data_IF_712517535835
#
_entry.id   IF_712517535835
#
_cell.length_a   1.000
_cell.length_b   1.000
_cell.length_c   1.000
_cell.angle_alpha   90.00
_cell.angle_beta   90.00
_cell.angle_gamma   90.00
#
_symmetry.space_group_name_H-M   'P 1'
#
loop_
_entity.id
_entity.type
_entity.pdbx_description
1 polymer ?
#
# COMPACT_ATOMS: atom_id res chain seq x y z
N UNK A 1 55.57 16.47 122.79
CA UNK A 1 56.70 16.79 121.82
C UNK A 1 56.73 16.55 121.00
N UNK A 2 55.88 16.74 119.94
CA UNK A 2 55.54 17.85 118.50
C UNK A 2 56.29 17.12 117.30
N UNK A 3 55.36 17.42 115.98
CA UNK A 3 54.73 18.04 115.58
C UNK A 3 54.04 17.64 114.14
N UNK A 4 52.97 17.45 113.83
CA UNK A 4 52.03 18.57 112.69
C UNK A 4 52.72 17.10 111.75
N UNK A 5 51.37 17.39 110.49
CA UNK A 5 51.17 17.42 109.69
C UNK A 5 50.26 16.99 108.37
N UNK A 6 49.46 17.97 107.77
CA UNK A 6 48.40 17.41 107.34
C UNK A 6 48.41 16.70 106.19
N UNK A 7 47.58 16.36 105.43
CA UNK A 7 46.67 15.77 104.04
C UNK A 7 46.09 14.45 103.83
N UNK A 8 44.54 14.51 104.08
CA UNK A 8 43.71 15.02 103.28
C UNK A 8 43.59 14.21 101.90
N UNK A 9 42.50 13.21 101.47
CA UNK A 9 42.23 13.44 100.22
C UNK A 9 43.06 12.10 99.65
N UNK A 10 43.63 10.71 100.02
CA UNK A 10 44.44 9.60 99.06
C UNK A 10 43.48 8.73 99.06
N UNK A 11 42.44 8.52 99.73
CA UNK A 11 41.08 7.67 99.55
C UNK A 11 40.05 8.30 98.03
N UNK A 12 39.89 9.46 98.71
CA UNK A 12 38.84 9.52 97.26
C UNK A 12 39.35 9.65 95.37
N UNK A 13 40.84 9.99 95.15
CA UNK A 13 41.21 9.62 94.34
C UNK A 13 41.65 8.31 93.52
N UNK A 14 41.40 7.28 94.98
CA UNK A 14 41.49 5.59 94.08
C UNK A 14 40.43 5.34 93.86
N UNK A 15 39.16 5.62 94.11
CA UNK A 15 37.89 5.39 93.97
C UNK A 15 37.98 5.75 92.55
N UNK A 16 37.77 6.85 92.36
CA UNK A 16 38.33 7.81 91.02
C UNK A 16 38.79 7.49 89.90
N UNK A 17 39.85 6.87 90.18
CA UNK A 17 40.43 6.13 89.03
C UNK A 17 40.24 4.75 88.88
N UNK A 18 39.33 4.44 89.49
CA UNK A 18 39.22 3.06 89.57
C UNK A 18 38.24 2.83 88.08
N UNK A 19 37.07 3.85 88.46
CA UNK A 19 35.97 4.00 88.28
C UNK A 19 36.24 4.77 86.43
N UNK A 20 37.03 5.38 86.38
CA UNK A 20 37.32 5.79 85.03
C UNK A 20 38.35 4.22 84.23
N UNK A 21 39.05 3.65 84.96
CA UNK A 21 39.65 2.56 83.94
C UNK A 21 38.21 1.80 83.67
N UNK A 22 37.35 1.89 84.13
CA UNK A 22 35.90 0.95 83.73
C UNK A 22 35.54 1.42 82.42
N UNK A 23 35.57 2.69 82.41
CA UNK A 23 34.90 3.56 81.52
C UNK A 23 35.64 3.56 79.72
N UNK A 24 37.22 3.33 80.14
CA UNK A 24 38.07 3.05 78.92
C UNK A 24 38.42 1.43 78.38
N UNK A 25 37.43 0.67 78.99
CA UNK A 25 37.25 -0.85 78.02
C UNK A 25 36.72 -0.87 77.47
N UNK A 26 35.67 -0.07 76.82
CA UNK A 26 34.64 -0.25 75.72
C UNK A 26 35.54 0.13 74.72
N UNK A 27 36.32 0.38 74.19
CA UNK A 27 36.72 1.21 72.81
C UNK A 27 37.38 -0.18 72.57
N UNK A 28 36.94 -1.19 71.45
CA UNK A 28 37.15 -2.22 70.83
C UNK A 28 37.35 -1.63 69.43
N UNK A 29 38.50 -1.49 68.66
CA UNK A 29 38.84 -1.06 67.46
C UNK A 29 38.45 -2.33 66.33
N UNK A 30 37.33 -3.22 66.95
CA UNK A 30 36.68 -4.06 65.92
C UNK A 30 35.71 -3.24 65.09
N UNK A 31 36.08 -2.96 64.08
CA UNK A 31 35.54 -2.39 63.21
C UNK A 31 34.96 -4.28 62.90
N UNK A 32 33.65 -4.19 63.15
CA UNK A 32 32.69 -5.32 62.71
C UNK A 32 33.05 -5.48 61.32
N UNK A 33 33.70 -6.20 60.54
CA UNK A 33 34.16 -6.62 59.20
C UNK A 33 32.68 -6.99 58.56
N UNK A 34 31.56 -6.09 58.79
CA UNK A 34 30.06 -6.74 57.89
C UNK A 34 30.48 -7.04 56.09
N UNK A 35 31.22 -8.22 56.22
CA UNK A 35 31.71 -8.33 54.93
C UNK A 35 29.79 -7.87 54.18
N UNK A 36 29.60 -6.70 53.28
CA UNK A 36 29.08 -6.54 52.19
C UNK A 36 28.56 -7.80 51.57
N UNK A 37 27.18 -7.73 52.09
CA UNK A 37 25.93 -8.89 51.69
C UNK A 37 26.44 -9.30 50.00
N UNK A 38 26.59 -10.82 49.67
CA UNK A 38 26.81 -11.18 48.32
C UNK A 38 25.91 -10.77 47.82
N UNK A 39 26.21 -10.05 46.04
CA UNK A 39 25.73 -9.32 45.16
C UNK A 39 24.23 -9.77 44.63
N UNK A 40 23.35 -9.65 44.46
CA UNK A 40 22.23 -10.43 44.24
C UNK A 40 22.40 -11.26 43.54
N UNK A 41 22.36 -12.41 43.01
CA UNK A 41 22.56 -13.35 41.67
C UNK A 41 21.23 -12.45 40.98
N UNK A 42 21.43 -12.11 39.68
CA UNK A 42 20.61 -11.03 38.79
C UNK A 42 20.77 -12.16 37.29
N UNK A 43 19.78 -12.93 36.98
CA UNK A 43 19.78 -13.17 35.31
C UNK A 43 20.12 -12.06 34.69
N UNK A 44 21.16 -11.80 33.44
CA UNK A 44 21.49 -11.21 32.58
C UNK A 44 21.77 -12.05 31.29
N UNK A 45 21.46 -11.43 29.94
CA UNK A 45 21.66 -12.00 28.81
C UNK A 45 21.99 -10.41 27.82
N UNK A 46 23.17 -10.64 26.85
CA UNK A 46 23.55 -10.43 26.14
C UNK A 46 22.48 -9.78 25.23
N UNK A 47 22.48 -8.88 24.72
CA UNK A 47 21.25 -7.92 23.53
C UNK A 47 21.98 -8.09 22.46
N UNK A 48 21.41 -9.05 21.14
CA UNK A 48 21.90 -9.63 20.27
C UNK A 48 20.62 -8.68 19.29
N UNK A 49 21.38 -7.50 18.64
CA UNK A 49 20.74 -6.76 17.84
C UNK A 49 21.18 -7.84 16.40
N UNK A 50 20.20 -8.02 15.49
CA UNK A 50 19.89 -8.53 14.14
C UNK A 50 19.05 -7.26 13.73
N UNK A 51 19.10 -7.26 12.20
CA UNK A 51 19.00 -6.77 11.01
C UNK A 51 17.52 -7.68 10.93
N UNK A 52 16.66 -7.37 10.57
CA UNK A 52 14.94 -8.05 10.11
C UNK A 52 14.35 -7.69 9.46
N UNK A 53 13.88 -8.18 8.33
CA UNK A 53 13.00 -7.59 6.98
C UNK A 53 11.24 -7.68 7.93
N UNK A 54 10.90 -6.70 7.95
CA UNK A 54 9.29 -6.74 8.30
C UNK A 54 8.87 -6.73 7.10
N UNK A 55 7.74 -7.63 6.81
CA UNK A 55 7.30 -7.85 5.80
C UNK A 55 5.82 -7.18 5.94
N UNK A 56 4.88 -6.84 5.16
CA UNK A 56 4.19 -5.78 5.47
C UNK A 56 2.96 -6.61 4.35
N UNK A 57 1.37 -7.55 5.05
CA UNK A 57 0.50 -8.15 3.58
C UNK A 57 -0.34 -7.54 3.40
N UNK A 58 -1.00 -6.84 1.93
CA UNK A 58 -1.38 -6.60 2.04
C UNK A 58 -3.07 -7.34 0.91
N UNK A 59 -4.16 -6.87 1.05
CA UNK A 59 -4.81 -7.93 0.37
C UNK A 59 -5.12 -7.29 -0.82
N UNK A 60 -5.18 -7.50 -1.81
CA UNK A 60 -5.07 -6.46 -3.25
C UNK A 60 -5.93 -7.55 -4.35
N UNK A 61 -6.70 -6.86 -5.47
CA UNK A 61 -7.17 -7.44 -6.66
C UNK A 61 -6.61 -6.94 -7.88
N UNK A 62 -6.64 -8.43 -8.60
CA UNK A 62 -5.91 -8.15 -9.94
C UNK A 62 -7.27 -8.11 -10.86
N UNK A 63 -6.85 -7.53 -12.12
CA UNK A 63 -7.80 -6.93 -12.71
C UNK A 63 -7.14 -6.89 -14.75
N UNK A 64 -8.06 -7.14 -15.92
CA UNK A 64 -7.48 -7.07 -16.66
C UNK A 64 -6.52 -5.76 -17.26
N UNK A 65 -5.30 -5.61 -17.45
CA UNK A 65 -4.96 -4.22 -18.05
C UNK A 65 -5.60 -3.74 -19.22
N UNK A 66 -6.15 -4.69 -20.48
CA UNK A 66 -7.31 -4.11 -20.79
C UNK A 66 -8.59 -5.27 -21.37
N UNK A 67 -9.94 -4.31 -20.94
CA UNK A 67 -10.96 -5.00 -21.02
C UNK A 67 -12.07 -4.47 -21.75
N UNK A 68 -12.78 -5.22 -22.44
CA UNK A 68 -13.50 -4.43 -23.53
C UNK A 68 -14.97 -5.33 -23.57
N UNK A 69 -16.26 -5.01 -22.67
CA UNK A 69 -17.16 -5.26 -23.17
C UNK A 69 -17.94 -5.19 -24.88
N UNK A 70 -17.84 -6.57 -25.36
CA UNK A 70 -18.68 -6.35 -27.12
C UNK A 70 -20.18 -6.42 -26.89
N UNK A 71 -20.17 -4.81 -27.50
CA UNK A 71 -21.79 -4.49 -27.64
C UNK A 71 -22.17 -4.52 -29.23
N UNK A 72 -23.26 -4.95 -29.38
CA UNK A 72 -23.74 -4.84 -31.18
C UNK A 72 -24.03 -3.45 -31.53
N UNK A 73 -23.39 -3.21 -32.61
CA UNK A 73 -23.84 -1.55 -32.67
C UNK A 73 -25.15 -1.29 -33.60
N UNK A 74 -25.60 -2.04 -34.18
CA UNK A 74 -27.09 -2.67 -34.58
C UNK A 74 -27.88 -3.62 -33.93
N UNK A 75 -28.64 -3.43 -34.09
CA UNK A 75 -29.95 -4.44 -33.46
C UNK A 75 -30.35 -5.28 -34.68
N UNK A 76 -30.73 -6.69 -33.87
CA UNK A 76 -30.73 -7.60 -34.33
C UNK A 76 -30.83 -9.25 -33.99
N UNK A 77 -31.13 -10.31 -34.50
CA UNK A 77 -31.28 -11.11 -34.25
C UNK A 77 -29.98 -12.34 -34.16
N UNK A 78 -29.33 -12.83 -33.50
CA UNK A 78 -28.33 -13.48 -33.21
C UNK A 78 -28.29 -14.61 -34.53
N UNK A 79 -27.56 -14.62 -35.59
CA UNK A 79 -27.57 -15.77 -36.76
C UNK A 79 -26.62 -16.82 -36.27
N UNK A 80 -25.12 -16.39 -35.94
CA UNK A 80 -24.35 -17.69 -35.28
C UNK A 80 -22.90 -16.43 -34.30
N UNK A 81 -22.71 -17.99 -33.66
CA UNK A 81 -21.86 -17.52 -32.37
C UNK A 81 -20.08 -18.24 -33.32
N UNK A 82 -19.27 -17.78 -33.42
CA UNK A 82 -18.44 -17.66 -33.75
C UNK A 82 -17.08 -18.10 -33.13
N UNK A 83 -17.19 -18.40 -32.22
CA UNK A 83 -15.77 -18.92 -30.85
C UNK A 83 -16.96 -19.60 -30.29
N UNK A 84 -15.83 -20.33 -29.28
CA UNK A 84 -16.24 -21.07 -28.15
C UNK A 84 -15.35 -20.75 -26.56
N UNK A 85 -15.68 -20.66 -25.94
CA UNK A 85 -15.51 -20.36 -24.28
C UNK A 85 -14.52 -20.49 -23.88
N UNK A 86 -13.42 -19.05 -23.70
CA UNK A 86 -12.49 -19.40 -23.52
C UNK A 86 -11.53 -19.40 -24.68
N UNK A 87 -11.89 -19.27 -25.79
CA UNK A 87 -11.27 -19.10 -27.10
C UNK A 87 -10.13 -18.10 -27.28
N UNK A 88 -9.08 -18.20 -27.38
CA UNK A 88 -8.35 -16.91 -27.76
C UNK A 88 -8.63 -16.16 -29.27
N UNK A 89 -9.09 -15.43 -28.86
CA UNK A 89 -9.55 -14.18 -30.51
C UNK A 89 -8.48 -13.03 -30.76
N UNK A 90 -8.53 -12.90 -32.13
CA UNK A 90 -7.75 -12.28 -32.61
C UNK A 90 -8.45 -10.84 -33.33
N UNK A 91 -8.03 -9.62 -32.95
CA UNK A 91 -8.61 -8.62 -33.48
C UNK A 91 -9.00 -8.76 -35.22
N UNK A 92 -10.00 -8.16 -34.91
CA UNK A 92 -10.85 -8.26 -36.67
C UNK A 92 -11.52 -9.49 -37.06
N UNK A 93 -11.43 -10.61 -35.97
CA UNK A 93 -12.11 -12.20 -36.09
C UNK A 93 -13.58 -11.90 -35.95
N UNK A 94 -14.26 -12.52 -36.74
CA UNK A 94 -15.59 -12.55 -36.34
C UNK A 94 -16.32 -13.55 -35.60
N UNK A 95 -16.95 -12.84 -34.45
CA UNK A 95 -17.03 -13.43 -33.30
C UNK A 95 -18.77 -13.71 -33.34
N UNK A 96 -19.59 -12.51 -33.36
CA UNK A 96 -21.10 -12.95 -33.73
C UNK A 96 -21.26 -12.56 -35.64
N UNK A 97 -22.66 -13.10 -36.34
CA UNK A 97 -22.81 -12.72 -36.94
C UNK A 97 -24.63 -12.36 -36.83
N UNK A 98 -24.67 -10.99 -36.92
CA UNK A 98 -26.42 -10.93 -37.24
C UNK A 98 -27.26 -10.58 -38.24
N UNK A 99 -28.39 -11.19 -37.95
CA UNK A 99 -28.94 -11.41 -39.52
C UNK A 99 -29.38 -10.35 -40.38
N UNK A 100 -29.04 -10.36 -41.43
CA UNK A 100 -28.40 -9.16 -41.77
C UNK A 100 -29.85 -8.71 -43.06
N UNK A 101 -30.73 -9.18 -43.21
CA UNK A 101 -31.71 -9.28 -44.07
C UNK A 101 -32.15 -7.93 -44.88
N UNK A 102 -32.86 -7.28 -43.38
CA UNK A 102 -33.51 -6.33 -43.19
C UNK A 102 -32.48 -4.94 -43.55
N UNK A 103 -31.21 -5.18 -43.18
CA UNK A 103 -29.99 -4.39 -43.59
C UNK A 103 -29.00 -4.37 -45.00
N UNK A 104 -29.53 -5.87 -45.58
CA UNK A 104 -29.48 -5.80 -47.17
C UNK A 104 -30.10 -5.07 -47.70
N UNK A 105 -31.63 -5.56 -47.64
CA UNK A 105 -32.77 -4.95 -48.11
C UNK A 105 -32.69 -3.16 -48.23
N UNK A 106 -32.32 -2.88 -47.10
CA UNK A 106 -31.52 -1.10 -46.67
C UNK A 106 -30.85 -0.50 -47.71
N UNK A 107 -30.02 -1.67 -47.81
CA UNK A 107 -28.95 -1.03 -48.09
C UNK A 107 -28.78 -1.57 -50.04
N UNK A 108 -29.63 -2.68 -50.44
CA UNK A 108 -30.32 -2.67 -52.12
C UNK A 108 -30.69 -1.41 -52.22
N UNK A 109 -31.50 -0.83 -51.33
CA UNK A 109 -32.76 0.50 -51.50
C UNK A 109 -32.27 1.40 -52.00
N UNK A 110 -30.64 2.14 -50.94
CA UNK A 110 -30.20 2.70 -50.82
C UNK A 110 -29.36 2.87 -52.20
N UNK A 111 -29.08 2.03 -52.92
CA UNK A 111 -28.25 1.82 -53.82
C UNK A 111 -29.31 2.08 -55.29
N UNK A 112 -30.05 1.18 -54.90
CA UNK A 112 -30.93 1.80 -56.44
C UNK A 112 -31.27 3.43 -56.43
N UNK A 113 -31.63 4.02 -54.96
CA UNK A 113 -32.17 5.45 -55.04
C UNK A 113 -30.61 6.17 -55.74
N UNK A 114 -29.54 5.86 -55.22
CA UNK A 114 -28.14 6.24 -55.76
C UNK A 114 -27.89 6.53 -56.80
N UNK A 115 -28.39 4.96 -57.77
CA UNK A 115 -28.61 4.67 -59.30
C UNK A 115 -29.40 5.76 -60.10
N UNK A 116 -30.37 5.99 -59.34
CA UNK A 116 -31.73 6.81 -60.13
C UNK A 116 -30.86 8.24 -60.09
N UNK A 117 -30.38 8.38 -58.75
CA UNK A 117 -30.34 10.46 -58.59
C UNK A 117 -28.85 10.30 -59.35
N UNK A 118 -27.91 9.28 -60.03
CA UNK A 118 -26.92 9.96 -60.99
C UNK A 118 -27.32 9.90 -62.05
N UNK A 119 -28.24 8.93 -62.84
CA UNK A 119 -28.77 8.70 -64.32
C UNK A 119 -29.61 10.04 -63.78
N UNK A 120 -30.38 11.01 -63.17
CA UNK A 120 -30.90 12.02 -63.25
C UNK A 120 -29.91 13.08 -63.68
N UNK A 121 -29.15 13.14 -62.53
CA UNK A 121 -27.96 14.21 -62.85
C UNK A 121 -26.94 14.22 -64.31
N UNK A 122 -27.18 12.95 -64.68
CA UNK A 122 -26.34 12.77 -66.09
C UNK A 122 -26.67 13.44 -67.10
N UNK A 123 -28.39 12.88 -66.76
CA UNK A 123 -29.53 13.65 -67.97
C UNK A 123 -29.97 14.82 -68.32
N UNK A 124 -29.57 15.56 -67.10
CA UNK A 124 -29.49 17.32 -66.70
C UNK A 124 -28.26 17.78 -67.01
N UNK A 125 -27.48 17.32 -66.85
CA UNK A 125 -25.88 17.59 -67.37
C UNK A 125 -26.09 17.63 -69.04
N UNK A 126 -26.57 16.37 -69.60
CA UNK A 126 -26.18 16.41 -71.06
C UNK A 126 -27.75 17.12 -71.93
N UNK A 127 -28.77 17.48 -71.29
CA UNK A 127 -30.03 18.28 -71.34
C UNK A 127 -29.39 19.86 -71.46
N UNK A 128 -28.51 19.97 -70.37
CA UNK A 128 -27.91 21.66 -70.19
C UNK A 128 -26.82 21.85 -70.91
N UNK A 129 -25.92 20.77 -71.47
CA UNK A 129 -24.88 20.72 -72.63
C UNK A 129 -25.57 20.52 -73.75
N UNK A 130 -26.46 20.23 -74.14
CA UNK A 130 -27.52 20.21 -75.81
C UNK A 130 -27.71 21.62 -75.44
N UNK A 131 -28.93 22.20 -74.59
CA UNK A 131 -28.68 23.91 -74.85
C UNK A 131 -28.16 24.65 -75.21
N UNK A 132 -27.21 24.71 -74.18
CA UNK A 132 -25.86 25.85 -74.73
C UNK A 132 -25.47 25.57 -76.28
N UNK A 133 -25.02 24.11 -76.78
CA UNK A 133 -24.58 24.16 -78.03
C UNK A 133 -26.18 24.82 -79.20
N UNK A 134 -27.02 24.66 -78.77
CA UNK A 134 -28.18 25.11 -79.50
C UNK A 134 -28.89 26.77 -79.74
N UNK A 135 -28.05 27.47 -78.70
CA UNK A 135 -27.88 28.96 -78.23
C UNK A 135 -26.71 29.59 -79.06
N UNK A 136 -25.65 28.32 -79.23
CA UNK A 136 -24.73 29.26 -79.85
C UNK A 136 -24.37 29.12 -81.16
N UNK A 137 -25.19 27.94 -81.64
CA UNK A 137 -25.26 27.52 -83.45
C UNK A 137 -25.95 28.37 -84.08
N UNK A 138 -27.05 29.07 -83.36
CA UNK A 138 -28.23 30.17 -83.72
C UNK A 138 -28.07 31.37 -84.11
N UNK A 139 -27.00 31.91 -83.55
CA UNK A 139 -26.34 33.06 -83.29
C UNK A 139 -25.15 33.31 -84.58
#
# INVERSE_FOLDING_TARGET
MSLQKTWGNIHLTALGAMMLSFLLVGCDDSVAQNAAPPAPTVSAAKVLVKSISQWDSFNGRIEAVESVQLRPRVSGYIDKVNYTDGQEVKKGQVLFTIDDRTYRAALEQAQATLARAKTQASLAQSEANRTDKLVHTNL
#
